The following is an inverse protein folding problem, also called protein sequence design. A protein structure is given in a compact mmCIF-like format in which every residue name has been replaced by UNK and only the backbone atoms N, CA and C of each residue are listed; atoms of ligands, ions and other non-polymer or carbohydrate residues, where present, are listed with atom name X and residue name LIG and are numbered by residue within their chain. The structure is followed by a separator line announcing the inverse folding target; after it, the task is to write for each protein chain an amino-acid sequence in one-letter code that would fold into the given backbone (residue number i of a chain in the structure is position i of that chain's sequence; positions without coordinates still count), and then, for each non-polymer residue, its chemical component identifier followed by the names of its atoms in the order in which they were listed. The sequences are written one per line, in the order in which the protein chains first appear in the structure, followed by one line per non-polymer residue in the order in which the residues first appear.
data_IF_511930949361
#
_entry.id   IF_511930949361
#
_cell.length_a   1.000
_cell.length_b   1.000
_cell.length_c   1.000
_cell.angle_alpha   90.00
_cell.angle_beta   90.00
_cell.angle_gamma   90.00
#
_symmetry.space_group_name_H-M   'P 1'
#
loop_
_entity.id
_entity.type
_entity.pdbx_description
1 polymer ?
#
# COMPACT_ATOMS: atom_id res chain seq x y z
N UNK A 1 -24.74 15.43 8.13
CA UNK A 1 -24.47 15.36 6.68
C UNK A 1 -22.55 15.08 6.45
N UNK A 2 -22.66 13.76 6.64
CA UNK A 2 -21.14 13.38 6.53
C UNK A 2 -20.42 13.93 5.03
N UNK A 3 -19.61 13.94 5.00
CA UNK A 3 -18.91 14.39 3.44
C UNK A 3 -18.75 12.87 2.72
N UNK A 4 -19.07 12.84 1.37
CA UNK A 4 -18.84 11.42 0.72
C UNK A 4 -17.42 11.77 -0.26
N UNK A 5 -16.83 10.71 -0.22
CA UNK A 5 -15.63 10.37 -1.33
C UNK A 5 -15.82 11.38 -2.52
N UNK A 6 -16.43 11.32 -3.30
CA UNK A 6 -16.99 12.90 -4.34
C UNK A 6 -17.13 13.39 -4.08
N UNK A 7 -17.57 13.82 -2.59
CA UNK A 7 -17.77 15.51 -2.42
C UNK A 7 -15.82 16.69 -2.36
N UNK A 8 -14.99 15.52 -2.05
CA UNK A 8 -13.55 15.52 -2.03
C UNK A 8 -13.17 15.78 -3.28
N UNK A 9 -13.01 15.01 -4.30
CA UNK A 9 -13.04 15.01 -5.90
C UNK A 9 -13.47 16.08 -6.36
N UNK A 10 -14.40 16.69 -6.14
CA UNK A 10 -15.23 17.59 -7.10
C UNK A 10 -15.28 19.05 -5.95
N UNK A 11 -14.41 19.11 -5.09
CA UNK A 11 -14.35 20.56 -4.29
C UNK A 11 -13.37 20.92 -5.19
N UNK A 12 -13.53 22.28 -5.52
CA UNK A 12 -12.45 24.01 -5.87
C UNK A 12 -12.42 24.75 -5.10
N UNK A 13 -11.05 24.91 -5.07
CA UNK A 13 -10.11 25.97 -4.26
C UNK A 13 -10.00 27.31 -4.87
N UNK A 14 -10.60 28.55 -4.35
CA UNK A 14 -9.88 29.43 -5.22
C UNK A 14 -8.48 30.02 -4.67
N UNK A 15 -7.71 30.51 -6.21
CA UNK A 15 -6.11 30.49 -6.00
C UNK A 15 -6.02 31.77 -5.42
N UNK A 16 -5.16 31.29 -4.32
CA UNK A 16 -4.80 33.46 -3.99
C UNK A 16 -3.39 33.82 -4.36
N UNK A 17 -3.77 34.32 -4.99
CA UNK A 17 -2.72 35.80 -6.18
C UNK A 17 -1.66 36.48 -4.88
N UNK A 18 -2.03 37.01 -4.00
CA UNK A 18 -2.14 37.77 -3.00
C UNK A 18 -1.10 37.55 -1.96
N UNK A 19 -1.31 36.29 -1.41
CA UNK A 19 -0.82 36.05 -0.27
C UNK A 19 -0.57 34.27 -0.49
N UNK A 20 0.65 34.23 0.60
CA UNK A 20 1.14 32.66 0.37
C UNK A 20 0.05 31.73 0.96
N UNK A 21 0.01 30.84 -0.11
CA UNK A 21 -1.33 30.08 -0.50
C UNK A 21 -0.40 28.40 -0.18
N UNK A 22 -1.18 27.46 0.22
CA UNK A 22 -0.55 25.94 -0.12
C UNK A 22 -0.54 25.66 -1.70
N UNK A 23 0.09 25.20 -1.88
CA UNK A 23 0.58 24.62 -3.54
C UNK A 23 -0.68 23.92 -3.77
N UNK A 24 -0.93 23.42 -5.21
CA UNK A 24 -1.61 23.26 -5.36
C UNK A 24 -1.00 21.93 -5.61
N UNK A 25 -0.13 21.47 -5.77
CA UNK A 25 -0.14 20.06 -6.62
C UNK A 25 -0.13 19.25 -4.88
N UNK A 26 0.57 19.96 -4.01
CA UNK A 26 0.59 19.80 -2.64
C UNK A 26 -0.42 18.78 -2.04
N UNK A 27 -1.42 19.68 -2.19
CA UNK A 27 -3.02 19.83 -2.11
C UNK A 27 -3.34 19.11 -2.82
N UNK A 28 -3.61 18.62 -3.83
CA UNK A 28 -3.62 17.58 -4.92
C UNK A 28 -3.72 16.33 -4.16
N UNK A 29 -2.24 15.87 -4.06
CA UNK A 29 -1.90 14.59 -3.39
C UNK A 29 -2.34 14.53 -2.24
N UNK A 30 -2.30 15.70 -1.42
CA UNK A 30 -3.30 15.29 0.10
C UNK A 30 -4.76 14.93 -0.24
N UNK A 31 -5.38 15.36 -0.68
CA UNK A 31 -6.99 14.97 -1.23
C UNK A 31 -7.09 13.77 -1.84
N UNK A 32 -6.09 13.70 -2.49
CA UNK A 32 -6.13 11.68 -2.80
C UNK A 32 -5.89 10.57 -1.77
N UNK A 33 -4.76 11.30 -0.90
CA UNK A 33 -5.04 10.56 0.35
C UNK A 33 -6.29 10.25 1.31
N UNK A 34 -6.57 11.41 1.24
CA UNK A 34 -8.06 11.78 2.02
C UNK A 34 -9.54 10.63 1.63
N UNK A 35 -9.48 10.56 0.18
CA UNK A 35 -10.16 10.07 -0.35
C UNK A 35 -10.07 8.67 -0.57
N UNK A 36 -9.11 8.43 -0.50
CA UNK A 36 -8.44 6.76 -0.48
C UNK A 36 -8.83 6.45 0.75
N UNK A 37 -8.50 6.78 1.96
CA UNK A 37 -9.16 6.54 3.29
C UNK A 37 -10.73 6.72 3.68
N UNK A 38 -10.81 7.85 3.33
CA UNK A 38 -12.79 8.12 3.44
C UNK A 38 -13.17 7.09 2.60
N UNK A 39 -12.89 6.51 1.76
CA UNK A 39 -13.47 5.20 0.90
C UNK A 39 -13.17 4.38 1.78
N UNK A 40 -12.49 4.10 2.24
CA UNK A 40 -12.23 2.75 3.30
C UNK A 40 -13.11 2.60 4.79
N UNK A 41 -12.81 3.86 5.62
CA UNK A 41 -13.82 4.13 6.47
C UNK A 41 -14.82 3.94 6.02
N UNK A 42 -15.49 4.21 5.14
CA UNK A 42 -17.28 4.11 4.66
C UNK A 42 -17.27 2.68 4.39
N UNK A 43 -16.19 2.08 3.38
CA UNK A 43 -16.92 0.29 3.17
C UNK A 43 -16.49 -0.59 4.65
N UNK A 44 -15.52 -0.30 5.86
CA UNK A 44 -15.76 -0.56 6.96
C UNK A 44 -16.51 -0.53 7.81
N UNK A 45 -17.09 0.80 7.50
CA UNK A 45 -18.45 1.37 8.08
C UNK A 45 -19.70 0.35 7.44
N UNK A 46 -19.90 -0.28 6.47
CA UNK A 46 -20.85 -0.54 5.88
C UNK A 46 -20.63 -2.51 6.16
N UNK A 47 -19.42 -3.08 6.18
CA UNK A 47 -19.16 -4.22 6.43
C UNK A 47 -19.53 -4.43 8.47
N UNK A 48 -19.12 -3.66 9.04
CA UNK A 48 -19.65 -3.91 10.53
C UNK A 48 -20.89 -3.33 10.97
N UNK A 49 -21.48 -2.16 9.58
CA UNK A 49 -23.32 -2.43 9.92
C UNK A 49 -24.02 -3.52 9.74
N UNK A 50 -22.74 -4.70 8.32
CA UNK A 50 -23.77 -5.24 7.47
C UNK A 50 -23.35 -6.67 8.87
N UNK A 51 -22.35 -6.70 9.95
CA UNK A 51 -22.33 -7.78 10.93
C UNK A 51 -23.27 -7.33 12.06
N UNK A 52 -23.67 -6.35 12.65
CA UNK A 52 -24.42 -5.76 13.01
C UNK A 52 -25.86 -6.42 12.62
N UNK A 53 -26.20 -5.95 11.42
CA UNK A 53 -27.53 -6.51 10.96
C UNK A 53 -27.40 -8.01 10.70
N UNK A 54 -26.54 -8.93 10.40
CA UNK A 54 -26.76 -10.36 10.64
C UNK A 54 -26.23 -10.51 11.71
N UNK A 55 -25.68 -10.22 12.65
CA UNK A 55 -25.95 -10.49 14.09
C UNK A 55 -27.56 -10.42 15.14
N UNK A 56 -28.16 -9.08 14.67
CA UNK A 56 -29.28 -8.38 15.01
C UNK A 56 -30.58 -9.42 14.16
N UNK A 57 -30.07 -10.38 12.82
CA UNK A 57 -30.86 -11.09 12.31
C UNK A 57 -31.30 -12.47 13.35
N UNK A 58 -29.93 -12.48 13.74
CA UNK A 58 -29.17 -13.88 14.70
C UNK A 58 -30.32 -13.99 15.57
N UNK A 59 -30.16 -12.41 16.30
CA UNK A 59 -30.70 -12.26 17.63
C UNK A 59 -31.97 -12.18 17.67
N UNK A 60 -33.19 -11.50 16.17
CA UNK A 60 -34.53 -11.43 15.92
C UNK A 60 -35.22 -12.61 15.99
N UNK A 61 -34.23 -13.85 15.38
CA UNK A 61 -34.72 -15.61 15.14
C UNK A 61 -34.78 -15.76 16.30
N UNK A 62 -34.13 -15.86 17.59
CA UNK A 62 -34.10 -15.95 18.81
C UNK A 62 -35.14 -15.17 20.14
N UNK A 63 -35.62 -14.02 19.54
CA UNK A 63 -36.35 -13.49 20.37
C UNK A 63 -38.01 -13.62 20.51
N UNK A 64 -38.77 -14.57 21.46
CA UNK A 64 -39.98 -14.49 21.53
C UNK A 64 -39.54 -13.47 22.73
N UNK A 65 -41.17 -13.01 23.67
CA UNK A 65 -40.75 -12.20 24.57
C UNK A 65 -41.23 -12.55 25.78
N UNK A 66 -39.97 -12.12 27.37
CA UNK A 66 -40.14 -12.67 28.10
C UNK A 66 -39.68 -11.02 29.13
N UNK A 67 -40.10 -10.50 30.17
CA UNK A 67 -40.08 -8.92 30.41
C UNK A 67 -39.30 -8.91 31.81
N UNK A 68 -39.08 -7.56 31.78
CA UNK A 68 -38.76 -6.52 33.00
C UNK A 68 -37.54 -6.57 33.45
N UNK A 69 -36.84 -5.52 33.07
CA UNK A 69 -36.34 -4.34 34.42
C UNK A 69 -35.46 -5.11 35.66
N UNK A 70 -34.16 -4.94 35.87
CA UNK A 70 -34.09 -4.04 36.73
C UNK A 70 -32.07 -3.88 36.96
N UNK A 71 -31.83 -2.32 36.89
CA UNK A 71 -30.55 -1.50 37.51
C UNK A 71 -29.56 -2.47 38.38
N UNK A 72 -27.94 -1.57 37.86
CA UNK A 72 -26.76 -1.73 38.88
C UNK A 72 -25.81 -2.69 38.77
N UNK A 73 -24.34 -2.27 38.21
CA UNK A 73 -23.32 -2.90 38.69
C UNK A 73 -22.66 -1.92 40.10
N UNK A 74 -22.10 -2.01 40.88
CA UNK A 74 -21.12 -3.25 40.90
C UNK A 74 -20.60 -4.05 41.47
N UNK A 75 -20.14 -5.38 42.36
CA UNK A 75 -18.75 -5.67 42.74
C UNK A 75 -19.01 -7.24 42.50
N UNK A 76 -17.66 -7.59 42.41
CA UNK A 76 -16.91 -8.75 42.70
C UNK A 76 -16.54 -8.85 43.82
N UNK A 77 -16.89 -10.37 44.51
CA UNK A 77 -15.85 -11.33 44.27
C UNK A 77 -16.19 -12.46 43.97
N UNK A 78 -15.56 -13.62 43.12
CA UNK A 78 -15.39 -14.60 43.23
C UNK A 78 -15.84 -15.77 44.65
N UNK A 79 -16.01 -17.25 44.35
CA UNK A 79 -16.24 -18.26 43.71
C UNK A 79 -18.08 -19.08 43.78
N UNK A 80 -18.47 -19.25 42.69
CA UNK A 80 -19.42 -20.38 42.48
C UNK A 80 -19.94 -20.97 42.12
N UNK A 81 -20.08 -22.30 41.39
CA UNK A 81 -21.05 -22.76 40.40
C UNK A 81 -21.87 -22.04 39.85
N UNK A 82 -21.74 -22.87 38.51
CA UNK A 82 -22.21 -22.59 37.01
C UNK A 82 -23.59 -24.07 37.60
N UNK A 83 -24.92 -23.86 37.84
CA UNK A 83 -26.21 -24.57 37.84
C UNK A 83 -26.48 -24.21 35.53
N UNK A 84 -26.45 -25.24 35.37
CA UNK A 84 -27.18 -25.10 33.63
C UNK A 84 -28.80 -24.12 33.76
N UNK A 85 -29.27 -23.53 32.99
CA UNK A 85 -30.50 -23.38 32.50
C UNK A 85 -30.76 -24.40 31.37
N UNK A 86 -31.48 -25.26 31.75
CA UNK A 86 -32.72 -25.51 30.78
C UNK A 86 -33.08 -25.05 29.30
N UNK A 87 -33.32 -26.01 28.18
CA UNK A 87 -33.99 -25.99 27.11
C UNK A 87 -35.62 -25.97 27.59
N UNK A 88 -36.25 -25.68 26.65
CA UNK A 88 -37.67 -26.10 26.09
C UNK A 88 -37.82 -25.78 24.13
N UNK A 89 -38.57 -26.38 24.07
CA UNK A 89 -39.88 -27.46 23.85
C UNK A 89 -39.83 -28.27 22.21
N UNK A 90 -40.04 -29.71 22.41
CA UNK A 90 -40.91 -30.61 21.14
C UNK A 90 -40.77 -31.24 21.56
N UNK A 91 -41.88 -32.39 21.29
CA UNK A 91 -43.17 -32.72 21.91
C UNK A 91 -42.95 -34.36 22.45
N UNK A 92 -43.45 -34.83 23.57
CA UNK A 92 -43.62 -36.20 24.33
C UNK A 92 -44.20 -37.31 23.44
N UNK A 93 -43.81 -38.17 23.41
CA UNK A 93 -45.21 -39.39 23.82
C UNK A 93 -44.99 -40.53 24.98
N UNK A 94 -45.74 -39.97 25.97
CA UNK A 94 -46.14 -40.54 27.42
C UNK A 94 -46.01 -41.96 27.59
N UNK A 95 -45.49 -42.40 28.86
CA UNK A 95 -45.80 -43.72 28.84
C UNK A 95 -46.66 -43.43 30.01
N UNK A 96 -46.77 -45.25 30.36
CA UNK A 96 -47.12 -45.77 31.28
C UNK A 96 -49.10 -45.77 31.28
N UNK A 97 -49.79 -47.03 31.18
CA UNK A 97 -49.32 -48.35 32.12
C UNK A 97 -50.65 -49.22 31.65
N UNK A 98 -50.80 -50.64 31.85
CA UNK A 98 -51.53 -51.73 32.20
C UNK A 98 -52.29 -52.41 31.10
N UNK A 99 -51.70 -53.55 30.57
CA UNK A 99 -52.60 -54.51 31.58
C UNK A 99 -51.30 -55.91 30.55
N UNK A 100 -50.91 -56.88 31.20
CA UNK A 100 -50.94 -57.95 30.48
C UNK A 100 -51.91 -58.98 30.33
N UNK A 101 -51.91 -59.77 29.28
CA UNK A 101 -52.33 -61.10 29.43
C UNK A 101 -51.17 -62.06 28.83
N UNK A 102 -51.25 -63.51 29.65
CA UNK A 102 -50.67 -64.47 29.38
C UNK A 102 -49.92 -64.73 28.52
N UNK A 103 -48.08 -65.29 28.87
CA UNK A 103 -47.41 -65.87 28.08
C UNK A 103 -48.38 -66.89 26.72
N UNK A 104 -48.13 -66.71 26.17
CA UNK A 104 -48.14 -68.66 25.17
C UNK A 104 -46.54 -68.92 25.29
N UNK A 105 -46.55 -70.15 25.63
CA UNK A 105 -45.43 -70.54 26.06
C UNK A 105 -44.54 -71.07 24.95
N UNK A 106 -43.10 -70.33 25.42
CA UNK A 106 -41.79 -70.52 24.52
C UNK A 106 -42.32 -71.61 24.30
N UNK A 107 -42.46 -72.01 22.89
CA UNK A 107 -41.96 -73.94 22.73
C UNK A 107 -40.55 -73.32 21.96
N UNK A 108 -39.51 -74.00 22.92
CA UNK A 108 -38.22 -74.02 22.64
C UNK A 108 -37.41 -73.96 21.23
N UNK A 109 -36.96 -73.13 20.70
CA UNK A 109 -36.50 -73.38 19.09
C UNK A 109 -36.07 -74.70 19.02
N UNK A 110 -36.76 -75.43 17.95
CA UNK A 110 -35.85 -76.18 17.66
C UNK A 110 -34.77 -76.56 16.90
N UNK A 111 -33.91 -77.53 17.46
CA UNK A 111 -32.58 -77.33 16.99
C UNK A 111 -32.19 -76.68 15.66
N UNK A 112 -32.95 -76.76 14.63
CA UNK A 112 -32.40 -76.41 12.99
C UNK A 112 -32.94 -74.47 12.88
N UNK A 113 -33.80 -74.01 14.45
CA UNK A 113 -33.91 -72.62 14.08
C UNK A 113 -32.36 -71.56 14.81
N UNK A 114 -32.25 -72.11 15.53
CA UNK A 114 -31.14 -71.63 16.10
C UNK A 114 -29.65 -71.99 15.20
N UNK A 115 -30.15 -72.88 14.52
CA UNK A 115 -28.63 -72.94 13.07
C UNK A 115 -28.93 -71.80 12.42
N UNK A 116 -30.06 -71.82 11.89
CA UNK A 116 -30.42 -70.59 10.70
C UNK A 116 -30.29 -69.22 11.61
N UNK A 117 -30.89 -68.58 12.53
CA UNK A 117 -30.31 -67.50 13.21
C UNK A 117 -28.96 -67.33 13.33
N UNK A 118 -27.97 -68.15 13.58
CA UNK A 118 -26.85 -67.69 13.78
C UNK A 118 -25.82 -67.78 12.17
N UNK A 119 -26.63 -68.38 11.65
CA UNK A 119 -26.30 -68.26 9.69
C UNK A 119 -26.85 -66.80 9.04
N UNK A 120 -27.64 -66.42 9.73
CA UNK A 120 -28.09 -64.60 9.45
C UNK A 120 -27.46 -63.83 10.16
N UNK A 121 -26.88 -64.24 11.45
CA UNK A 121 -26.25 -63.08 12.20
C UNK A 121 -24.77 -63.11 11.65
N UNK A 122 -23.88 -64.33 10.67
CA UNK A 122 -23.10 -64.70 10.23
C UNK A 122 -22.96 -63.67 8.83
N UNK A 123 -23.85 -63.56 7.98
CA UNK A 123 -24.90 -63.13 6.95
C UNK A 123 -24.71 -61.22 7.30
N UNK A 124 -25.24 -60.89 8.54
CA UNK A 124 -25.68 -59.64 9.03
C UNK A 124 -24.23 -59.44 9.36
N UNK A 125 -23.23 -59.78 9.95
CA UNK A 125 -21.76 -59.30 10.20
C UNK A 125 -21.03 -59.24 9.00
N UNK A 126 -21.18 -60.02 7.82
CA UNK A 126 -20.86 -59.56 6.92
C UNK A 126 -20.58 -58.79 5.84
N UNK A 127 -22.02 -58.45 5.60
CA UNK A 127 -22.39 -57.16 5.08
C UNK A 127 -22.25 -56.36 5.72
N UNK A 128 -22.16 -56.09 7.04
CA UNK A 128 -21.77 -54.71 7.51
C UNK A 128 -20.45 -54.72 7.40
N UNK A 129 -19.62 -55.67 7.86
CA UNK A 129 -18.32 -55.79 7.24
C UNK A 129 -18.13 -55.38 6.12
N UNK A 130 -18.41 -55.34 4.90
CA UNK A 130 -18.51 -54.83 3.72
C UNK A 130 -18.90 -53.68 3.70
N UNK A 131 -20.34 -52.93 4.38
CA UNK A 131 -20.47 -51.88 4.32
C UNK A 131 -19.63 -50.62 5.10
N UNK A 132 -18.83 -51.28 6.16
CA UNK A 132 -17.98 -50.22 6.86
C UNK A 132 -16.95 -50.57 5.87
N UNK A 133 -16.25 -51.30 5.37
CA UNK A 133 -14.94 -51.26 4.52
C UNK A 133 -15.23 -50.47 3.05
N UNK A 134 -16.50 -50.56 2.47
CA UNK A 134 -16.93 -49.45 1.50
C UNK A 134 -17.24 -48.04 1.78
N UNK A 135 -17.76 -47.75 3.06
CA UNK A 135 -17.23 -46.69 3.58
C UNK A 135 -16.30 -46.38 3.93
N UNK A 136 -15.04 -46.97 4.85
CA UNK A 136 -13.98 -46.24 4.78
C UNK A 136 -13.36 -46.07 3.24
N UNK A 137 -13.46 -47.14 2.87
CA UNK A 137 -12.79 -46.79 1.10
C UNK A 137 -13.22 -45.37 0.51
N UNK A 138 -14.41 -44.98 0.58
CA UNK A 138 -15.27 -44.13 0.15
C UNK A 138 -15.00 -42.83 0.90
N UNK A 139 -14.75 -42.88 2.25
CA UNK A 139 -14.02 -41.46 3.17
C UNK A 139 -12.89 -41.39 2.77
N UNK A 140 -11.77 -42.52 2.59
CA UNK A 140 -10.35 -42.30 2.23
C UNK A 140 -9.88 -41.76 0.93
N UNK A 141 -10.96 -42.08 -0.15
CA UNK A 141 -11.17 -41.45 -1.42
C UNK A 141 -11.31 -40.50 -1.48
N UNK A 142 -12.50 -39.80 -0.76
CA UNK A 142 -12.74 -38.49 -0.69
C UNK A 142 -11.79 -37.41 0.17
N UNK A 143 -11.07 -37.90 1.21
CA UNK A 143 -9.92 -37.28 1.72
C UNK A 143 -8.49 -37.14 0.77
N UNK A 144 -8.25 -37.77 0.33
CA UNK A 144 -7.71 -38.14 -0.61
C UNK A 144 -7.63 -36.89 -2.33
N UNK A 145 -9.14 -36.68 -2.67
CA UNK A 145 -9.09 -36.10 -3.33
C UNK A 145 -9.12 -34.43 -3.04
N UNK A 146 -9.55 -34.31 -1.84
CA UNK A 146 -9.67 -32.93 -1.13
C UNK A 146 -7.98 -32.82 -0.29
N UNK A 147 -7.60 -33.25 -0.34
CA UNK A 147 -5.94 -32.95 -0.24
C UNK A 147 -5.29 -33.19 -1.71
N UNK A 148 -5.45 -33.71 -2.60
CA UNK A 148 -4.77 -33.05 -4.11
C UNK A 148 -5.53 -31.62 -4.48
N UNK A 149 -7.19 -31.70 -4.56
CA UNK A 149 -7.47 -30.33 -4.85
C UNK A 149 -6.64 -29.07 -3.89
N UNK A 150 -6.44 -29.53 -2.82
CA UNK A 150 -6.23 -28.44 -1.78
C UNK A 150 -4.39 -28.12 -2.21
N UNK A 151 -4.00 -28.92 -2.84
CA UNK A 151 -2.43 -29.04 -3.24
C UNK A 151 -2.50 -28.07 -4.04
N UNK A 152 -2.93 -28.65 -5.05
CA UNK A 152 -3.02 -27.45 -6.29
C UNK A 152 -3.32 -25.89 -6.36
N UNK A 153 -4.49 -26.12 -5.49
CA UNK A 153 -4.51 -24.47 -5.08
C UNK A 153 -3.93 -24.00 -4.77
N UNK A 154 -2.82 -24.61 -3.23
CA UNK A 154 -1.83 -23.82 -3.01
C UNK A 154 -0.77 -23.94 -3.83
N UNK A 155 -0.25 -24.91 -4.73
CA UNK A 155 0.79 -24.85 -6.01
C UNK A 155 0.46 -23.46 -6.82
N UNK A 156 -0.81 -23.62 -7.16
CA UNK A 156 -1.23 -22.49 -8.09
C UNK A 156 -0.92 -20.98 -7.50
N UNK A 157 -1.51 -20.53 -6.08
CA UNK A 157 -1.47 -19.71 -5.73
C UNK A 157 0.08 -19.59 -5.50
N UNK A 158 0.71 -20.18 -4.99
CA UNK A 158 2.46 -20.16 -4.61
C UNK A 158 3.81 -19.60 -6.08
N UNK A 159 2.77 -20.31 -7.14
CA UNK A 159 3.20 -20.27 -8.53
C UNK A 159 2.76 -18.77 -9.27
N UNK A 160 1.86 -18.17 -8.44
CA UNK A 160 1.42 -17.27 -8.77
C UNK A 160 1.67 -15.63 -7.64
N UNK A 161 2.13 -16.15 -7.09
CA UNK A 161 2.65 -15.51 -5.86
C UNK A 161 3.85 -15.03 -6.46
N UNK A 162 5.14 -16.11 -6.66
CA UNK A 162 6.74 -16.26 -7.20
C UNK A 162 6.44 -15.51 -8.77
N UNK A 163 5.38 -15.85 -9.45
CA UNK A 163 5.15 -14.74 -10.59
C UNK A 163 4.94 -13.12 -9.93
N UNK A 164 4.14 -12.85 -9.46
CA UNK A 164 4.01 -11.84 -9.34
C UNK A 164 5.38 -11.17 -8.57
N UNK A 165 5.60 -11.88 -7.60
CA UNK A 165 6.61 -11.06 -6.99
C UNK A 165 8.32 -10.85 -7.99
N UNK A 166 8.30 -12.14 -8.88
CA UNK A 166 9.78 -11.75 -9.86
C UNK A 166 8.90 -10.48 -11.01
N UNK A 167 7.76 -10.33 -10.98
CA UNK A 167 7.48 -9.05 -12.19
C UNK A 167 8.16 -8.39 -11.03
N UNK A 168 7.60 -7.71 -9.84
CA UNK A 168 7.00 -7.26 -9.09
C UNK A 168 8.91 -6.42 -9.16
N UNK A 169 9.86 -7.33 -8.96
CA UNK A 169 11.37 -7.45 -8.51
C UNK A 169 11.84 -6.31 -9.98
N UNK A 170 11.95 -7.38 -11.66
CA UNK A 170 12.48 -7.09 -12.48
C UNK A 170 11.69 -5.48 -12.44
N UNK A 171 10.32 -5.14 -12.45
CA UNK A 171 9.64 -3.74 -12.29
C UNK A 171 11.22 -2.47 -11.56
N UNK A 172 10.79 -2.88 -10.09
CA UNK A 172 11.41 -2.18 -9.48
C UNK A 172 13.51 -2.22 -9.87
N UNK A 173 13.73 -3.03 -10.43
CA UNK A 173 15.05 -2.96 -10.84
C UNK A 173 14.94 -1.93 -12.34
N UNK A 174 14.39 -2.03 -12.97
CA UNK A 174 14.33 -1.36 -14.18
C UNK A 174 14.36 0.22 -14.02
N UNK A 175 13.38 0.72 -13.18
CA UNK A 175 12.84 1.72 -12.92
C UNK A 175 14.34 2.60 -11.53
N UNK A 176 14.99 1.23 -11.19
CA UNK A 176 16.02 2.26 -10.41
C UNK A 176 17.03 2.39 -11.35
N UNK A 177 17.47 1.63 -12.40
CA UNK A 177 18.22 1.63 -13.62
C UNK A 177 17.78 2.83 -14.15
N UNK A 178 16.44 2.92 -14.23
CA UNK A 178 16.34 4.34 -15.49
C UNK A 178 16.41 5.40 -14.65
N UNK A 179 16.22 5.62 -13.62
CA UNK A 179 16.26 6.90 -12.63
C UNK A 179 17.99 7.07 -12.24
N UNK A 180 18.51 5.80 -11.89
CA UNK A 180 19.84 6.24 -12.16
C UNK A 180 20.78 6.26 -13.18
N UNK A 181 20.06 6.12 -14.66
CA UNK A 181 20.51 6.86 -16.03
C UNK A 181 20.77 8.32 -15.83
N UNK A 182 18.84 8.95 -15.74
CA UNK A 182 18.68 10.12 -16.08
C UNK A 182 19.33 10.87 -14.69
N UNK A 183 19.58 10.39 -13.69
CA UNK A 183 20.84 10.79 -12.65
C UNK A 183 21.94 11.09 -13.36
N UNK A 184 22.78 10.50 -13.94
CA UNK A 184 24.01 10.16 -14.21
C UNK A 184 24.06 11.38 -15.95
N UNK A 185 22.98 11.17 -16.63
CA UNK A 185 22.38 12.71 -17.75
C UNK A 185 22.43 13.67 -17.12
N UNK A 186 22.01 14.43 -16.01
CA UNK A 186 21.75 15.36 -15.57
C UNK A 186 22.81 15.86 -14.66
N UNK A 187 23.93 14.98 -14.07
CA UNK A 187 24.86 15.51 -13.60
C UNK A 187 26.00 15.84 -14.74
N UNK A 188 25.68 14.76 -15.81
CA UNK A 188 26.08 15.29 -16.88
C UNK A 188 26.29 16.42 -17.51
N UNK A 189 24.91 17.03 -17.95
CA UNK A 189 24.69 17.92 -18.47
C UNK A 189 24.95 19.47 -17.37
N UNK A 190 24.96 19.44 -16.28
CA UNK A 190 25.37 20.32 -14.92
C UNK A 190 26.92 20.17 -14.76
N UNK A 191 27.86 19.56 -14.91
CA UNK A 191 29.20 19.16 -15.36
C UNK A 191 29.42 19.77 -16.57
N UNK A 192 28.77 19.81 -17.41
CA UNK A 192 29.72 20.19 -18.92
C UNK A 192 28.83 22.29 -18.58
N UNK A 193 27.95 22.58 -18.36
CA UNK A 193 27.35 23.77 -18.30
C UNK A 193 28.04 24.43 -16.93
N UNK A 194 28.45 24.26 -15.83
CA UNK A 194 29.61 24.43 -15.10
C UNK A 194 30.68 24.70 -15.35
N UNK A 195 31.47 23.64 -15.95
CA UNK A 195 32.84 23.55 -17.22
C UNK A 195 32.57 24.81 -18.30
N UNK A 196 31.47 25.06 -18.54
CA UNK A 196 31.16 25.97 -19.60
C UNK A 196 31.29 27.44 -18.66
N UNK A 197 30.53 28.08 -18.01
CA UNK A 197 30.32 28.80 -16.94
C UNK A 197 31.88 29.54 -16.44
N UNK A 198 32.50 28.97 -16.07
CA UNK A 198 34.12 28.67 -15.58
C UNK A 198 34.92 29.43 -16.67
N UNK A 199 34.76 28.68 -17.74
CA UNK A 199 35.29 29.31 -19.21
C UNK A 199 35.20 30.79 -19.20
N UNK A 200 33.76 30.59 -19.55
CA UNK A 200 33.00 32.11 -20.17
C UNK A 200 33.56 33.39 -18.67
N UNK A 201 33.77 32.97 -17.24
CA UNK A 201 34.33 33.56 -15.92
C UNK A 201 35.41 33.95 -16.91
N UNK A 202 36.61 32.80 -16.98
CA UNK A 202 38.09 33.22 -16.77
C UNK A 202 38.21 34.11 -18.00
N UNK A 203 37.48 33.77 -19.64
CA UNK A 203 37.28 35.06 -20.56
C UNK A 203 36.97 36.23 -20.00
N UNK A 204 35.80 36.30 -19.14
CA UNK A 204 35.50 37.65 -18.81
C UNK A 204 36.74 38.70 -18.29
N UNK A 205 37.32 37.55 -17.35
CA UNK A 205 38.45 38.54 -16.14
C UNK A 205 39.69 38.93 -17.14
N UNK A 206 39.87 37.77 -18.25
CA UNK A 206 40.93 38.20 -19.02
C UNK A 206 40.64 39.57 -19.88
N UNK A 207 39.01 39.71 -20.20
CA UNK A 207 38.76 40.78 -21.25
C UNK A 207 38.66 41.96 -20.44
N UNK A 208 38.83 41.87 -18.80
CA UNK A 208 38.59 43.16 -18.24
C UNK A 208 39.74 43.46 -17.94
N UNK A 209 40.81 42.38 -17.61
CA UNK A 209 42.27 42.90 -17.51
C UNK A 209 42.68 43.52 -19.00
N UNK A 210 42.74 42.86 -19.88
CA UNK A 210 42.84 43.45 -21.24
C UNK A 210 42.56 45.13 -21.62
N UNK A 211 41.36 45.28 -21.46
CA UNK A 211 40.57 46.36 -21.50
C UNK A 211 41.17 46.97 -20.41
N UNK A 212 41.20 47.43 -19.21
CA UNK A 212 41.57 47.97 -18.56
C UNK A 212 43.00 48.61 -18.82
N UNK A 213 43.91 47.48 -19.43
CA UNK A 213 44.92 47.67 -19.85
C UNK A 213 45.70 48.67 -20.74
N UNK A 214 44.46 47.95 -22.31
CA UNK A 214 44.26 49.27 -23.20
C UNK A 214 43.86 50.16 -22.46
N UNK A 215 42.70 50.60 -21.65
CA UNK A 215 41.94 52.45 -21.47
C UNK A 215 43.35 53.10 -21.07
N UNK A 216 44.44 52.39 -20.36
CA UNK A 216 45.07 52.92 -19.61
C UNK A 216 46.25 53.43 -20.48
N UNK A 217 46.65 52.88 -21.33
CA UNK A 217 47.51 52.78 -22.30
C UNK A 217 46.96 54.22 -23.24
N UNK A 218 45.46 54.01 -23.75
CA UNK A 218 45.33 55.50 -24.35
C UNK A 218 45.22 56.69 -23.37
N UNK A 219 45.29 56.13 -22.50
CA UNK A 219 45.31 58.14 -21.45
C UNK A 219 46.05 58.51 -21.55
N UNK A 220 47.22 57.67 -20.81
CA UNK A 220 48.67 57.53 -20.90
C UNK A 220 49.17 58.37 -22.34
N UNK A 221 48.46 57.46 -23.39
CA UNK A 221 48.95 58.23 -24.56
C UNK A 221 48.58 59.70 -24.58
N UNK A 222 46.99 59.97 -24.62
CA UNK A 222 46.66 61.16 -24.93
C UNK A 222 47.23 62.75 -23.57
N UNK A 223 47.30 61.55 -22.76
CA UNK A 223 48.25 62.51 -21.62
C UNK A 223 49.94 63.74 -21.99
N UNK A 224 50.56 62.20 -23.03
CA UNK A 224 51.72 62.43 -23.83
C UNK A 224 51.74 63.68 -24.96
N UNK A 225 50.66 63.59 -25.82
CA UNK A 225 50.44 64.26 -27.09
C UNK A 225 50.09 65.56 -26.05
N UNK A 226 49.68 65.52 -24.97
CA UNK A 226 48.99 67.10 -24.49
C UNK A 226 50.30 67.69 -23.80
N UNK A 227 51.41 66.75 -23.36
CA UNK A 227 52.12 67.04 -22.83
C UNK A 227 53.35 67.64 -23.44
N UNK A 228 53.13 66.57 -24.89
CA UNK A 228 54.64 66.99 -26.42
C UNK A 228 53.90 68.09 -26.83
N UNK A 229 52.89 68.80 -27.18
CA UNK A 229 52.13 69.97 -27.33
C UNK A 229 52.24 71.29 -26.79
N UNK A 230 52.51 71.02 -25.33
CA UNK A 230 52.93 72.16 -24.88
C UNK A 230 54.33 72.51 -24.38
N UNK A 231 54.89 71.64 -25.13
CA UNK A 231 56.62 71.74 -24.91
C UNK A 231 57.08 72.25 -26.43
N UNK A 232 56.59 71.72 -27.68
CA UNK A 232 56.40 72.14 -28.65
C UNK A 232 56.15 73.85 -28.80
N UNK A 233 55.57 74.57 -28.38
CA UNK A 233 55.62 75.95 -28.43
C UNK A 233 56.28 76.62 -26.93
N UNK A 234 57.67 75.57 -26.24
CA UNK A 234 58.45 76.79 -25.46
C UNK A 234 59.90 76.13 -25.96
N UNK A 235 60.27 75.87 -26.81
CA UNK A 235 61.46 75.80 -27.82
C UNK A 235 62.05 77.56 -27.77
N UNK A 236 63.28 77.84 -27.18
CA UNK A 236 63.71 79.19 -26.92
C UNK A 236 63.85 79.10 -29.04
N UNK A 237 63.74 79.69 -29.38
CA UNK A 237 64.29 79.97 -30.80
C UNK A 237 65.29 80.62 -30.75
N UNK A 238 67.01 79.78 -30.97
CA UNK A 238 67.75 80.61 -31.12
C UNK A 238 68.36 81.99 -32.00
N UNK A 239 68.57 82.54 -31.59
CA UNK A 239 68.64 84.12 -32.61
C UNK A 239 69.73 83.38 -33.84
N UNK A 240 69.71 83.78 -34.86
CA UNK A 240 70.50 83.40 -36.27
C UNK A 240 71.04 84.74 -36.26
N UNK A 241 72.58 84.23 -35.69
CA UNK A 241 73.55 85.04 -36.16
C UNK A 241 74.57 85.41 -37.74
N UNK A 242 73.73 86.45 -38.30
CA UNK A 242 74.36 86.83 -38.95
C UNK A 242 75.89 87.00 -39.23
N UNK A 243 76.45 87.15 -40.01
CA UNK A 243 78.02 87.84 -40.32
C UNK A 243 79.01 86.66 -39.91
N UNK A 244 80.08 86.76 -40.88
CA UNK A 244 81.37 86.53 -40.65
C UNK A 244 82.19 85.83 -42.21
N UNK A 245 82.74 87.08 -43.15
CA UNK A 245 83.75 86.45 -44.41
C UNK A 245 84.69 85.49 -43.77
N UNK A 246 85.24 84.77 -44.51
CA UNK A 246 86.93 84.76 -44.49
C UNK A 246 87.49 83.44 -45.05
N UNK A 247 88.47 83.67 -46.08
CA UNK A 247 89.22 82.62 -46.42
C UNK A 247 90.19 81.43 -45.70
N UNK A 248 90.41 80.14 -45.48
CA UNK A 248 91.15 80.18 -46.76
C UNK A 248 91.60 78.30 -47.17
#
# INVERSE_FOLDING_TARGET
MALTPEDVVNKRFQPTKFREGYDQDEVDDFLDEVVAELRRLNQENDELRQRLDSGESRDDEGQAPAPVSAVAAPVAPTPASVPAPEPAPAPEPAVAAVVAPAAPAYVGPSADETESTNNLLQLARRLHEEHVREGVEKRDALIAEGHSTAARVVAEGEAKKRELVSDAETRARDVVQTAEAEKRETLEKLATERTGLERRIDDLRTFERDYRQKLKSYIEGQLRELDGESTGENQPVAPASAQGFGSN
#
